data_IF_353925533693
#
_entry.id   IF_353925533693
#
_cell.length_a   1.000
_cell.length_b   1.000
_cell.length_c   1.000
_cell.angle_alpha   90.00
_cell.angle_beta   90.00
_cell.angle_gamma   90.00
#
_symmetry.space_group_name_H-M   'P 1'
#
loop_
_entity.id
_entity.type
_entity.pdbx_description
1 polymer ?
#
# COMPACT_ATOMS: atom_id res chain seq x y z
N UNK A 1 -27.08 3.46 11.56
CA UNK A 1 -25.97 2.06 11.45
C UNK A 1 -26.30 1.08 11.03
N UNK A 2 -27.64 0.80 11.58
CA UNK A 2 -28.46 -0.72 11.12
C UNK A 2 -28.78 -0.45 9.42
N UNK A 3 -29.11 0.72 9.32
CA UNK A 3 -29.50 1.01 7.23
C UNK A 3 -28.15 0.93 6.54
N UNK A 4 -27.01 0.42 6.95
CA UNK A 4 -25.76 0.58 6.39
C UNK A 4 -24.69 -0.91 6.77
N UNK A 5 -25.23 -1.43 7.83
CA UNK A 5 -24.94 -2.53 8.49
C UNK A 5 -24.49 -3.78 7.56
N UNK A 6 -25.45 -4.26 6.72
CA UNK A 6 -25.37 -4.71 5.68
C UNK A 6 -24.18 -4.57 4.57
N UNK A 7 -23.83 -3.04 3.80
CA UNK A 7 -23.12 -2.87 3.26
C UNK A 7 -21.66 -3.02 3.97
N UNK A 8 -21.52 -2.37 5.35
CA UNK A 8 -20.04 -2.43 5.77
C UNK A 8 -19.58 -3.51 6.53
N UNK A 9 -20.37 -4.72 6.29
CA UNK A 9 -20.29 -6.26 6.44
C UNK A 9 -18.51 -6.74 6.21
N UNK A 10 -18.05 -7.06 7.14
CA UNK A 10 -16.42 -7.18 6.44
C UNK A 10 -16.55 -8.76 5.97
N UNK A 11 -17.59 -9.50 5.99
CA UNK A 11 -17.92 -10.69 5.02
C UNK A 11 -17.85 -10.04 3.52
N UNK A 12 -18.63 -8.96 3.49
CA UNK A 12 -18.89 -8.80 1.61
C UNK A 12 -17.10 -8.70 1.25
N UNK A 13 -16.67 -7.45 1.89
CA UNK A 13 -15.27 -7.19 1.82
C UNK A 13 -14.38 -8.55 1.55
N UNK A 14 -14.27 -10.16 1.69
CA UNK A 14 -13.25 -10.58 1.85
C UNK A 14 -13.80 -11.28 0.16
N UNK A 15 -14.94 -11.02 -0.61
CA UNK A 15 -15.33 -11.28 -2.02
C UNK A 15 -14.53 -10.77 -2.56
N UNK A 16 -13.90 -9.41 -2.50
CA UNK A 16 -13.32 -8.56 -3.54
C UNK A 16 -11.61 -8.94 -3.69
N UNK A 17 -11.34 -9.89 -2.39
CA UNK A 17 -9.59 -10.21 -2.70
C UNK A 17 -9.83 -12.04 -3.44
N UNK A 18 -11.21 -13.12 -2.84
CA UNK A 18 -10.91 -14.29 -3.96
C UNK A 18 -11.68 -13.94 -4.77
N UNK A 19 -12.67 -13.43 -5.56
CA UNK A 19 -12.71 -13.24 -6.91
C UNK A 19 -13.12 -12.03 -7.54
N UNK A 20 -11.39 -11.12 -7.09
CA UNK A 20 -11.65 -10.16 -7.93
C UNK A 20 -12.41 -8.97 -8.23
N UNK A 21 -13.59 -8.97 -7.17
CA UNK A 21 -14.45 -8.11 -7.45
C UNK A 21 -14.78 -7.09 -6.99
N UNK A 22 -14.02 -6.09 -7.57
CA UNK A 22 -13.83 -4.52 -6.67
C UNK A 22 -15.20 -4.13 -6.07
N UNK A 23 -16.85 -4.35 -6.31
CA UNK A 23 -17.65 -3.99 -6.32
C UNK A 23 -18.46 -4.87 -5.38
N UNK A 24 -17.53 -5.70 -4.64
CA UNK A 24 -18.54 -7.55 -4.09
C UNK A 24 -18.22 -6.77 -2.25
N UNK A 25 -17.92 -5.67 -2.27
CA UNK A 25 -17.92 -4.86 -1.32
C UNK A 25 -16.89 -3.96 -0.65
N UNK A 26 -16.77 -3.12 0.29
CA UNK A 26 -16.00 -2.29 0.77
C UNK A 26 -14.66 -2.84 1.46
N UNK A 27 -13.79 -2.04 0.82
CA UNK A 27 -12.07 -3.14 1.30
C UNK A 27 -11.12 -1.84 1.80
N UNK A 28 -10.37 -1.79 1.79
CA UNK A 28 -9.35 -0.79 2.95
C UNK A 28 -8.22 -0.74 1.96
N UNK A 29 -8.01 0.33 1.63
CA UNK A 29 -6.56 0.56 0.62
C UNK A 29 -6.16 2.10 1.23
N UNK A 30 -4.92 2.22 1.60
CA UNK A 30 -4.65 3.56 1.97
C UNK A 30 -4.11 4.61 0.89
N UNK A 31 -3.67 5.66 1.48
CA UNK A 31 -3.36 6.64 -0.36
C UNK A 31 -2.48 6.52 -0.70
N UNK A 32 -1.69 5.79 0.26
CA UNK A 32 0.04 5.43 -0.38
C UNK A 32 -0.40 4.18 -1.83
N UNK A 33 -0.95 4.03 -1.74
CA UNK A 33 -1.58 2.77 -2.79
C UNK A 33 -1.10 3.52 -4.02
N UNK A 34 -1.23 4.96 -4.37
CA UNK A 34 -0.71 5.83 -5.14
C UNK A 34 0.32 5.73 -5.95
N UNK A 35 1.17 5.36 -4.92
CA UNK A 35 2.77 5.47 -5.27
C UNK A 35 3.12 4.13 -4.93
N UNK A 36 2.20 3.10 -5.25
CA UNK A 36 2.73 1.30 -5.72
C UNK A 36 2.36 1.47 -7.28
N UNK A 37 3.31 0.93 -8.39
CA UNK A 37 3.57 0.80 -9.12
C UNK A 37 3.89 -0.75 -9.91
N UNK A 38 4.24 -1.19 -9.00
CA UNK A 38 4.84 -3.02 -9.32
C UNK A 38 4.23 -3.61 -8.14
N UNK A 39 4.25 -4.84 -8.74
CA UNK A 39 3.98 -6.14 -7.93
C UNK A 39 5.43 -7.03 -7.79
N UNK A 40 6.19 -6.54 -6.46
CA UNK A 40 7.68 -7.20 -6.78
C UNK A 40 7.36 -8.36 -5.43
N UNK A 41 8.03 -9.58 -5.20
CA UNK A 41 8.00 -10.43 -4.01
C UNK A 41 8.33 -9.40 -2.76
N UNK A 42 7.96 -10.26 -2.07
CA UNK A 42 8.52 -9.28 -0.65
C UNK A 42 9.78 -9.05 -0.04
N UNK A 43 10.64 -10.17 -0.74
CA UNK A 43 11.98 -9.91 -0.68
C UNK A 43 12.50 -8.57 -1.11
N UNK A 44 12.25 -8.40 -2.80
CA UNK A 44 12.77 -7.30 -3.51
C UNK A 44 12.11 -6.43 -2.86
N UNK A 45 11.02 -6.24 -2.55
CA UNK A 45 10.34 -5.00 -2.37
C UNK A 45 11.12 -4.35 -1.09
N UNK A 46 11.54 -5.02 0.08
CA UNK A 46 11.88 -4.85 1.35
C UNK A 46 13.45 -4.38 0.88
N UNK A 47 14.08 -5.22 0.48
CA UNK A 47 15.56 -4.90 -0.35
C UNK A 47 16.00 -3.41 -0.68
N UNK A 48 14.75 -2.99 -2.16
CA UNK A 48 14.83 -1.88 -2.28
C UNK A 48 14.17 -0.88 -1.63
N UNK A 49 13.69 -1.33 -0.96
CA UNK A 49 13.04 -0.04 0.57
C UNK A 49 14.49 0.44 1.21
N UNK A 50 14.96 -0.61 1.86
CA UNK A 50 16.46 -0.38 2.60
C UNK A 50 16.91 0.03 1.39
N UNK A 51 18.16 0.19 0.38
CA UNK A 51 18.43 0.24 -0.65
C UNK A 51 18.32 1.49 -1.21
N UNK A 52 17.00 2.12 -1.00
CA UNK A 52 17.03 3.63 -1.31
C UNK A 52 16.91 4.57 -0.37
N UNK A 53 16.69 4.28 1.14
CA UNK A 53 16.46 5.07 1.99
C UNK A 53 18.11 5.05 2.40
N UNK A 54 18.94 4.17 2.11
CA UNK A 54 20.26 4.03 2.06
C UNK A 54 21.14 5.21 1.19
N UNK A 55 20.99 5.17 -0.26
CA UNK A 55 21.09 6.27 -1.40
C UNK A 55 20.36 7.57 -0.89
N UNK A 56 19.17 7.84 -0.15
CA UNK A 56 19.04 9.21 0.32
C UNK A 56 19.88 9.62 1.42
N UNK A 57 20.11 8.89 2.57
CA UNK A 57 20.51 9.27 3.12
C UNK A 57 22.53 9.73 3.14
N UNK A 58 22.58 8.74 2.20
CA UNK A 58 24.04 9.15 1.72
C UNK A 58 24.50 9.86 0.51
N UNK A 59 23.64 10.37 -0.23
CA UNK A 59 23.58 11.05 -1.12
C UNK A 59 22.82 12.75 -0.73
N UNK A 60 21.34 12.26 -1.44
CA UNK A 60 20.75 13.93 -0.92
C UNK A 60 20.70 14.21 0.66
N UNK A 61 20.28 14.21 1.42
CA UNK A 61 20.58 14.05 2.54
C UNK A 61 22.18 14.91 3.75
N UNK A 62 22.94 14.11 2.59
CA UNK A 62 24.77 14.61 3.08
C UNK A 62 24.53 15.87 1.76
N UNK A 63 24.43 16.45 0.97
CA UNK A 63 24.62 17.08 0.12
C UNK A 63 23.36 18.64 0.81
N UNK A 64 21.88 18.08 1.36
CA UNK A 64 21.66 19.48 1.74
C UNK A 64 22.44 19.88 3.20
N UNK A 65 22.92 18.59 3.99
CA UNK A 65 23.52 18.89 4.79
C UNK A 65 24.91 20.11 4.92
N UNK A 66 25.23 19.63 4.10
CA UNK A 66 26.92 19.97 3.74
C UNK A 66 26.45 21.60 2.83
N UNK A 67 25.79 22.51 2.85
CA UNK A 67 25.19 23.62 2.21
C UNK A 67 24.33 24.12 4.18
#
# INVERSE_FOLDING_TARGET
FEDVKDLVAGQRGRGVFEVGDLEAGIWSAGISVARVKDVPTCEELVSRMVSEAEAIMDGRLKEVRAS
#
